data_IF_483469887435
#
_entry.id   IF_483469887435
#
_cell.length_a   1.000
_cell.length_b   1.000
_cell.length_c   1.000
_cell.angle_alpha   90.00
_cell.angle_beta   90.00
_cell.angle_gamma   90.00
#
_symmetry.space_group_name_H-M   'P 1'
#
loop_
_entity.id
_entity.type
_entity.pdbx_description
1 polymer ?
#
# COMPACT_ATOMS: atom_id res chain seq x y z
N UNK A 1 13.35 31.34 7.14
CA UNK A 1 13.05 30.00 7.56
C UNK A 1 11.97 29.08 7.32
N UNK A 2 12.56 27.99 7.19
CA UNK A 2 11.69 26.63 6.68
C UNK A 2 11.24 26.01 7.84
N UNK A 3 9.95 26.23 8.32
CA UNK A 3 10.22 25.77 9.63
C UNK A 3 10.24 24.31 10.00
N UNK A 4 11.23 23.88 10.65
CA UNK A 4 10.82 22.00 10.52
C UNK A 4 9.87 21.40 10.96
N UNK A 5 9.73 21.11 10.10
CA UNK A 5 8.16 20.36 10.28
C UNK A 5 8.35 19.36 11.08
N UNK A 6 8.47 19.04 11.88
CA UNK A 6 8.34 17.84 12.31
C UNK A 6 6.94 16.71 12.11
N UNK A 7 7.03 15.43 11.46
CA UNK A 7 6.28 14.83 11.62
C UNK A 7 6.26 13.69 12.96
N UNK A 8 5.04 12.97 12.48
CA UNK A 8 4.79 12.12 13.66
C UNK A 8 4.99 10.26 13.09
N UNK A 9 5.80 9.78 13.64
CA UNK A 9 6.29 8.56 13.19
C UNK A 9 5.54 7.41 14.03
N UNK A 10 5.01 5.96 13.94
CA UNK A 10 4.71 5.13 14.49
C UNK A 10 5.63 4.07 14.92
N UNK A 11 5.90 3.51 15.94
CA UNK A 11 7.01 2.46 15.93
C UNK A 11 6.27 1.00 15.84
N UNK A 12 6.01 0.21 14.33
CA UNK A 12 5.57 -1.41 14.28
C UNK A 12 5.53 -1.93 15.37
N UNK A 13 6.19 -1.95 16.38
CA UNK A 13 6.77 -3.12 17.53
C UNK A 13 5.51 -2.73 18.41
N UNK A 14 5.89 -1.72 19.10
CA UNK A 14 5.00 -1.19 20.30
C UNK A 14 4.09 0.06 20.67
N UNK A 15 3.90 0.41 19.03
CA UNK A 15 2.82 1.43 18.70
C UNK A 15 2.91 2.87 19.44
N UNK A 16 4.29 3.25 20.02
CA UNK A 16 4.93 3.77 20.59
C UNK A 16 4.82 5.37 19.48
N UNK A 17 4.62 6.53 19.45
CA UNK A 17 4.19 7.51 18.40
C UNK A 17 5.93 8.62 18.80
N UNK A 18 6.67 9.01 17.69
CA UNK A 18 8.05 9.31 17.96
C UNK A 18 7.63 10.68 16.90
N UNK A 19 7.80 11.67 17.86
CA UNK A 19 7.59 13.09 16.90
C UNK A 19 9.20 13.32 16.49
N UNK A 20 9.27 13.48 15.23
CA UNK A 20 11.08 13.93 14.74
C UNK A 20 10.96 14.31 13.57
N UNK A 21 12.22 15.20 13.28
CA UNK A 21 12.28 15.70 11.80
C UNK A 21 12.40 14.77 10.88
N UNK A 22 13.61 13.80 11.01
CA UNK A 22 13.74 12.68 10.67
C UNK A 22 13.41 11.63 10.51
N UNK A 23 13.92 10.66 9.72
CA UNK A 23 13.25 8.98 9.77
C UNK A 23 13.77 8.41 11.18
N UNK A 24 13.35 8.17 12.39
CA UNK A 24 13.93 7.28 13.24
C UNK A 24 14.53 5.55 12.81
N UNK A 25 15.64 5.31 13.37
CA UNK A 25 15.97 3.75 13.38
C UNK A 25 15.59 3.18 14.25
N UNK A 26 15.52 3.24 15.31
CA UNK A 26 15.03 2.84 16.71
C UNK A 26 13.97 3.85 17.66
N UNK A 27 13.16 2.83 18.47
CA UNK A 27 12.29 2.91 18.95
C UNK A 27 12.86 3.83 20.42
N UNK A 28 12.49 5.02 21.04
CA UNK A 28 12.64 5.33 22.28
C UNK A 28 11.67 4.61 23.40
N UNK A 29 10.66 3.84 22.90
CA UNK A 29 10.33 2.84 24.20
C UNK A 29 10.44 1.99 24.54
N UNK A 30 10.48 1.21 23.09
CA UNK A 30 10.51 -0.36 23.14
C UNK A 30 12.47 -0.92 23.05
N UNK A 31 12.96 0.35 22.13
CA UNK A 31 14.44 -0.08 22.09
C UNK A 31 14.44 -1.03 20.19
N UNK A 32 13.29 -1.01 19.81
CA UNK A 32 13.42 -1.85 19.02
C UNK A 32 14.45 -1.48 17.62
N UNK A 33 14.85 -2.01 17.04
CA UNK A 33 15.60 -1.44 15.71
C UNK A 33 15.02 -1.66 14.49
N UNK A 34 15.16 -0.62 13.55
CA UNK A 34 14.56 -1.45 12.14
C UNK A 34 14.86 0.08 10.82
N UNK A 35 14.40 -0.08 10.12
CA UNK A 35 14.31 1.13 8.80
C UNK A 35 12.67 1.61 8.57
N UNK A 36 12.64 2.06 7.79
CA UNK A 36 11.79 3.08 7.41
C UNK A 36 10.45 2.59 7.50
N UNK A 37 10.36 1.20 6.81
CA UNK A 37 8.60 0.47 6.95
C UNK A 37 8.79 -0.07 9.00
N UNK A 38 9.52 0.08 9.16
CA UNK A 38 9.17 -0.02 10.84
C UNK A 38 8.95 0.67 11.86
N UNK A 39 8.99 2.28 10.93
CA UNK A 39 8.68 4.13 11.70
C UNK A 39 8.41 4.14 10.79
N UNK A 40 6.59 3.63 10.58
CA UNK A 40 6.12 4.57 9.01
C UNK A 40 5.61 6.04 9.55
N UNK A 41 5.30 6.94 8.88
CA UNK A 41 5.04 8.19 9.38
C UNK A 41 3.38 7.46 9.86
N UNK A 42 2.18 8.47 10.31
CA UNK A 42 1.21 8.53 10.71
C UNK A 42 0.16 8.46 9.68
N UNK A 43 0.79 9.42 8.97
CA UNK A 43 -0.04 9.08 7.16
C UNK A 43 0.30 7.77 5.95
N UNK A 44 1.27 7.15 6.46
CA UNK A 44 1.68 6.02 5.89
C UNK A 44 1.27 4.90 6.51
N UNK A 45 1.34 4.75 7.84
CA UNK A 45 0.35 3.68 8.51
C UNK A 45 -0.94 3.70 8.15
N UNK A 46 -1.68 5.28 8.20
CA UNK A 46 -3.12 5.20 7.19
C UNK A 46 -3.01 4.21 5.90
N UNK A 47 -2.60 5.02 5.09
CA UNK A 47 -2.41 4.71 4.06
C UNK A 47 -2.21 2.79 3.74
N UNK A 48 -1.74 2.20 4.63
CA UNK A 48 -0.90 0.89 4.51
C UNK A 48 -2.40 0.61 5.02
N UNK A 49 -3.59 1.08 6.44
CA UNK A 49 -4.22 0.01 6.21
C UNK A 49 -6.07 0.45 5.25
N UNK A 50 -5.84 1.54 4.63
CA UNK A 50 -6.63 1.97 3.95
C UNK A 50 -6.45 1.10 2.13
N UNK A 51 -5.33 0.31 2.11
CA UNK A 51 -5.15 -0.37 0.73
C UNK A 51 -5.08 -1.66 1.76
N UNK A 52 -5.04 -2.20 2.89
CA UNK A 52 -4.96 -3.76 2.98
C UNK A 52 -7.17 -3.32 2.67
N UNK A 53 -7.59 -2.41 3.67
CA UNK A 53 -9.51 -2.44 3.05
C UNK A 53 -9.66 -2.76 1.44
N UNK A 54 -8.51 -2.24 1.26
CA UNK A 54 -9.06 -2.41 -0.85
C UNK A 54 -8.27 -3.59 -1.09
N UNK A 55 -7.25 -4.47 -0.64
CA UNK A 55 -7.63 -5.63 -1.06
C UNK A 55 -8.31 -6.26 -0.35
N UNK A 56 -8.82 -6.04 0.77
CA UNK A 56 -9.61 -6.87 1.73
C UNK A 56 -10.87 -7.11 0.59
N UNK A 57 -11.04 -5.75 0.34
CA UNK A 57 -12.63 -5.32 -0.79
C UNK A 57 -13.02 -5.91 -1.73
N UNK A 58 -11.77 -6.24 -2.59
CA UNK A 58 -11.61 -7.70 -3.76
C UNK A 58 -12.83 -8.76 -3.51
N UNK A 59 -12.83 -9.24 -2.41
CA UNK A 59 -13.86 -10.10 -1.99
C UNK A 59 -15.09 -10.16 -1.09
N UNK A 60 -14.70 -8.98 -0.59
CA UNK A 60 -16.53 -8.55 0.57
C UNK A 60 -16.89 -7.81 -0.44
N UNK A 61 -16.42 -6.11 -0.11
CA UNK A 61 -16.43 -5.33 -0.46
C UNK A 61 -15.66 -4.07 -0.55
N UNK A 62 -15.60 -3.01 -1.32
CA UNK A 62 -14.41 -1.44 -1.30
C UNK A 62 -15.27 -0.80 0.33
N UNK A 63 -14.34 -0.29 1.54
CA UNK A 63 -15.42 0.67 2.77
C UNK A 63 -16.29 1.96 2.09
N UNK A 64 -17.53 1.61 2.31
CA UNK A 64 -17.66 3.05 2.20
C UNK A 64 -17.31 4.38 2.62
N UNK A 65 -17.25 5.35 1.33
CA UNK A 65 -16.28 6.58 0.88
C UNK A 65 -14.84 6.69 0.08
N UNK A 66 -14.61 5.38 0.08
CA UNK A 66 -13.34 5.34 -0.46
C UNK A 66 -13.78 5.11 -1.88
N UNK A 67 -13.17 5.82 -2.45
CA UNK A 67 -13.12 5.68 -3.86
C UNK A 67 -11.86 5.15 -4.82
N UNK A 68 -12.44 3.94 -5.47
CA UNK A 68 -11.39 3.23 -5.99
C UNK A 68 -11.92 2.39 -7.15
N UNK A 69 -10.63 2.25 -7.86
CA UNK A 69 -10.62 1.01 -8.99
C UNK A 69 -9.52 -0.10 -9.28
N UNK A 70 -10.28 -0.88 -9.63
CA UNK A 70 -9.36 -2.05 -9.96
C UNK A 70 -9.35 -2.58 -11.37
N UNK A 71 -7.64 -2.44 -11.86
CA UNK A 71 -7.99 -2.73 -13.34
C UNK A 71 -6.72 -3.74 -13.09
N UNK A 72 -6.91 -4.42 -14.69
CA UNK A 72 -6.01 -5.97 -14.51
C UNK A 72 -5.58 -5.94 -16.29
N UNK A 73 -4.05 -6.17 -16.27
CA UNK A 73 -3.73 -5.66 -17.44
C UNK A 73 -4.08 -6.93 -18.74
N UNK A 74 -3.47 -6.40 -20.13
CA UNK A 74 -4.12 -7.67 -20.85
C UNK A 74 -3.86 -9.08 -20.42
N UNK A 75 -2.38 -8.54 -20.41
CA UNK A 75 -1.66 -10.19 -19.93
C UNK A 75 -2.18 -10.66 -19.05
N UNK A 76 -3.08 -10.14 -18.14
CA UNK A 76 -3.12 -10.73 -16.57
C UNK A 76 -4.38 -11.67 -17.64
N UNK A 77 -5.39 -10.87 -17.78
CA UNK A 77 -6.85 -10.97 -18.74
C UNK A 77 -6.32 -12.54 -19.58
N UNK A 78 -5.40 -12.10 -20.60
CA UNK A 78 -5.35 -13.23 -21.35
C UNK A 78 -5.09 -14.50 -20.91
N UNK A 79 -4.35 -14.70 -19.39
CA UNK A 79 -4.76 -15.91 -18.74
C UNK A 79 -5.86 -16.87 -18.58
N UNK A 80 -6.78 -15.65 -19.27
CA UNK A 80 -8.08 -16.45 -18.76
C UNK A 80 -8.89 -16.18 -17.27
N UNK A 81 -10.48 -16.57 -17.26
CA UNK A 81 -10.97 -16.18 -16.06
C UNK A 81 -10.39 -16.82 -14.28
N UNK A 82 -10.53 -17.68 -14.59
CA UNK A 82 -9.66 -18.70 -13.64
C UNK A 82 -8.51 -18.20 -13.10
N UNK A 83 -7.22 -17.93 -13.48
CA UNK A 83 -6.10 -17.15 -12.86
C UNK A 83 -6.89 -15.93 -12.98
N UNK A 84 -7.61 -14.90 -13.52
CA UNK A 84 -7.49 -13.64 -13.14
C UNK A 84 -8.72 -13.44 -10.90
N UNK A 85 -9.13 -14.84 -11.40
CA UNK A 85 -9.65 -14.98 -9.96
C UNK A 85 -8.74 -15.25 -8.80
N UNK A 86 -8.08 -16.04 -8.94
CA UNK A 86 -6.50 -16.95 -8.06
C UNK A 86 -5.79 -15.24 -7.65
N UNK A 87 -5.43 -14.48 -8.95
CA UNK A 87 -5.14 -13.15 -9.00
C UNK A 87 -5.51 -12.46 -7.93
N UNK A 88 -6.93 -12.44 -7.57
CA UNK A 88 -7.95 -11.17 -6.78
C UNK A 88 -8.15 -11.60 -5.40
N UNK A 89 -7.73 -13.07 -5.59
CA UNK A 89 -7.53 -13.96 -3.96
C UNK A 89 -6.50 -14.01 -3.32
N UNK A 90 -5.31 -13.62 -4.62
CA UNK A 90 -4.15 -14.15 -3.96
C UNK A 90 -3.68 -12.63 -3.30
N UNK A 91 -4.20 -11.39 -4.20
CA UNK A 91 -3.74 -10.34 -3.98
C UNK A 91 -4.71 -9.69 -2.67
N UNK A 92 -6.26 -10.34 -2.22
CA UNK A 92 -7.45 -10.09 -1.44
C UNK A 92 -6.50 -10.70 -0.23
N UNK A 93 -5.47 -11.68 -0.29
CA UNK A 93 -5.20 -12.24 0.90
C UNK A 93 -3.39 -12.27 1.12
N UNK A 94 -3.16 -11.51 0.53
CA UNK A 94 -1.50 -11.29 0.63
C UNK A 94 -1.45 -10.76 2.00
N UNK A 95 -0.33 -10.89 2.81
CA UNK A 95 -0.05 -10.44 3.90
C UNK A 95 1.73 -10.78 4.15
N UNK A 96 2.93 -11.15 3.36
CA UNK A 96 3.66 -11.52 2.91
C UNK A 96 4.73 -10.02 2.92
N UNK A 97 4.95 -8.90 3.63
CA UNK A 97 5.39 -7.33 3.40
C UNK A 97 6.59 -7.71 3.71
N UNK A 98 7.71 -7.73 2.99
CA UNK A 98 8.79 -7.53 3.16
C UNK A 98 9.50 -5.75 2.95
N UNK A 99 11.44 -5.80 2.89
CA UNK A 99 11.85 -4.54 2.37
C UNK A 99 11.60 -4.44 1.33
N UNK A 100 11.89 -5.57 0.85
CA UNK A 100 12.28 -5.81 -0.95
C UNK A 100 10.74 -5.56 -2.03
N UNK A 101 9.68 -5.12 -0.90
CA UNK A 101 8.66 -5.21 -1.90
C UNK A 101 7.60 -4.13 -1.34
N UNK A 102 8.04 -3.30 0.10
CA UNK A 102 6.94 -2.54 0.72
C UNK A 102 8.36 -1.73 1.77
N UNK A 103 9.43 -0.95 1.35
CA UNK A 103 10.23 -1.12 1.81
C UNK A 103 9.99 0.23 2.82
N UNK A 104 8.43 1.45 2.53
CA UNK A 104 8.15 2.42 3.06
C UNK A 104 7.11 1.67 4.07
N UNK A 105 6.45 0.63 4.15
CA UNK A 105 5.24 0.28 4.78
C UNK A 105 3.75 0.35 4.58
N UNK A 106 3.90 1.08 3.21
CA UNK A 106 3.09 1.45 2.71
C UNK A 106 1.54 0.62 2.16
N UNK A 107 2.45 -0.79 1.96
CA UNK A 107 1.45 -1.47 2.02
C UNK A 107 0.84 -1.39 0.36
N UNK A 108 1.34 -0.88 -0.76
CA UNK A 108 0.96 -0.49 -1.97
C UNK A 108 1.49 -0.42 -3.50
N UNK A 109 2.76 -2.06 -2.89
CA UNK A 109 3.64 -3.06 -3.87
C UNK A 109 3.50 -4.07 -3.24
N UNK A 110 3.73 -5.07 -4.47
CA UNK A 110 3.86 -6.59 -4.09
C UNK A 110 4.42 -7.67 -5.56
N UNK A 111 5.11 -7.84 -5.51
CA UNK A 111 5.37 -9.75 -6.09
C UNK A 111 4.43 -10.90 -5.12
N UNK A 112 3.90 -11.58 -6.60
CA UNK A 112 3.06 -12.87 -5.93
C UNK A 112 3.72 -13.84 -7.15
N UNK A 113 3.51 -14.96 -6.51
CA UNK A 113 3.18 -16.29 -7.39
C UNK A 113 2.21 -16.79 -7.54
N UNK A 114 1.43 -16.52 -8.67
CA UNK A 114 0.22 -17.40 -8.74
C UNK A 114 0.30 -19.07 -10.32
N UNK A 115 0.29 -19.69 -9.67
CA UNK A 115 0.24 -20.92 -10.56
C UNK A 115 1.60 -20.79 -11.40
N UNK A 116 2.39 -19.97 -10.90
CA UNK A 116 3.82 -20.40 -11.30
C UNK A 116 4.28 -19.49 -12.18
N UNK A 117 3.25 -18.25 -12.43
CA UNK A 117 3.41 -17.00 -13.17
C UNK A 117 3.84 -15.77 -11.68
N UNK A 118 4.90 -15.63 -11.87
CA UNK A 118 5.14 -14.32 -11.04
C UNK A 118 3.99 -13.07 -11.44
N UNK A 119 3.42 -12.30 -10.99
CA UNK A 119 2.63 -11.18 -11.03
C UNK A 119 3.01 -9.76 -9.77
N UNK A 120 2.35 -8.44 -11.03
CA UNK A 120 2.92 -7.60 -9.61
C UNK A 120 1.69 -7.16 -9.14
N UNK A 121 1.47 -6.50 -7.63
CA UNK A 121 0.04 -5.70 -8.03
C UNK A 121 1.32 -4.32 -7.60
N UNK A 122 -0.35 -3.03 -7.48
CA UNK A 122 0.38 -1.93 -6.99
C UNK A 122 -0.64 -1.38 -6.89
N UNK A 123 -0.72 -0.35 -6.15
CA UNK A 123 -1.73 0.86 -5.84
C UNK A 123 -1.54 1.88 -5.85
N UNK A 124 -2.05 2.84 -6.54
CA UNK A 124 -1.40 4.33 -6.98
C UNK A 124 -2.34 5.15 -6.22
N UNK A 125 -2.25 6.05 -5.76
CA UNK A 125 -2.96 7.63 -5.34
C UNK A 125 -3.01 8.54 -5.75
N UNK A 126 -4.42 8.48 -6.91
CA UNK A 126 -4.81 9.75 -7.30
C UNK A 126 -5.32 10.61 -6.92
N UNK A 127 -5.20 12.02 -7.17
CA UNK A 127 -6.62 12.54 -7.48
C UNK A 127 -8.29 12.11 -7.41
N UNK A 128 -8.88 13.40 -6.92
CA UNK A 128 -10.16 12.93 -7.58
C UNK A 128 -10.55 13.00 -8.94
N UNK A 129 -10.00 13.29 -9.83
CA UNK A 129 -9.66 13.58 -11.29
C UNK A 129 -9.12 12.07 -12.10
N UNK A 130 -8.01 11.76 -11.51
CA UNK A 130 -7.38 10.73 -12.03
C UNK A 130 -6.14 11.15 -12.75
N UNK A 131 -5.95 12.28 -12.65
CA UNK A 131 -4.86 12.96 -13.64
C UNK A 131 -3.26 13.09 -12.75
N UNK A 132 -3.53 13.60 -11.00
CA UNK A 132 -2.43 14.09 -10.62
C UNK A 132 -1.80 13.42 -9.44
N UNK A 133 -1.09 12.72 -8.62
CA UNK A 133 -0.91 12.17 -7.45
C UNK A 133 -1.94 12.82 -6.42
N UNK A 134 -2.51 12.79 -5.66
CA UNK A 134 -3.27 12.76 -4.62
C UNK A 134 -2.36 14.05 -3.53
N UNK A 135 -2.19 14.80 -2.88
CA UNK A 135 -1.61 16.23 -2.30
C UNK A 135 -2.37 15.33 -0.71
N UNK A 136 -2.67 14.92 -0.71
CA UNK A 136 -3.43 14.55 0.36
C UNK A 136 -4.06 12.41 0.81
N UNK A 137 -2.87 12.43 0.44
CA UNK A 137 -2.95 10.34 0.16
C UNK A 137 -3.74 10.02 1.11
N UNK A 138 -3.74 9.86 2.48
CA UNK A 138 -4.16 9.17 3.50
C UNK A 138 -6.18 10.31 3.43
N UNK A 139 -6.30 10.95 3.08
CA UNK A 139 -7.81 12.06 2.66
C UNK A 139 -8.75 10.69 1.64
N UNK A 140 -9.87 9.77 1.87
CA UNK A 140 -10.48 8.88 1.56
C UNK A 140 -11.51 10.03 0.22
N UNK A 141 -11.72 11.19 0.48
CA UNK A 141 -12.65 12.00 -0.26
C UNK A 141 -11.96 12.41 -1.06
N UNK A 142 -10.51 13.09 -1.17
CA UNK A 142 -9.35 13.89 -2.16
C UNK A 142 -8.98 12.77 -2.48
N UNK A 143 -8.77 11.54 -2.49
CA UNK A 143 -8.10 10.11 -3.13
C UNK A 143 -8.75 9.17 -3.96
N UNK A 144 -8.60 8.73 -5.22
CA UNK A 144 -8.88 7.54 -5.59
C UNK A 144 -7.60 6.47 -5.72
N UNK A 145 -8.11 5.82 -5.54
CA UNK A 145 -7.02 4.58 -5.18
C UNK A 145 -7.11 3.75 -6.41
N UNK A 146 -6.00 3.40 -7.36
CA UNK A 146 -5.81 2.35 -8.25
C UNK A 146 -5.01 1.64 -7.78
N UNK A 147 -5.82 0.21 -7.97
CA UNK A 147 -5.11 -1.09 -7.53
C UNK A 147 -5.34 -1.47 -9.29
N UNK A 148 -3.50 -1.97 -9.40
CA UNK A 148 -3.24 -2.43 -10.78
C UNK A 148 -2.40 -4.20 -10.40
N UNK A 149 -3.46 -4.98 -11.21
CA UNK A 149 -2.89 -5.84 -11.09
C UNK A 149 -2.10 -6.55 -12.86
N UNK A 150 -0.70 -7.14 -12.84
CA UNK A 150 0.03 -6.73 -13.76
C UNK A 150 0.97 -8.01 -14.14
N UNK A 151 1.67 -8.08 -15.24
CA UNK A 151 2.86 -9.03 -15.39
C UNK A 151 3.83 -8.11 -15.10
N UNK A 152 5.23 -8.71 -14.59
CA UNK A 152 6.42 -8.12 -14.88
C UNK A 152 7.05 -7.34 -16.03
N UNK A 153 6.51 -7.64 -17.34
CA UNK A 153 6.59 -7.43 -18.34
C UNK A 153 5.67 -5.68 -18.85
N UNK A 154 4.76 -5.57 -18.16
CA UNK A 154 3.87 -4.79 -18.39
C UNK A 154 4.27 -3.93 -17.72
N UNK A 155 5.21 -3.12 -16.67
CA UNK A 155 5.67 -2.96 -15.58
C UNK A 155 6.70 -1.91 -16.06
#
# INVERSE_FOLDING_TARGET
MLADTKLIYVCAACSHRIEAAEQPCQCPNCRAVGKCRDFPTVETATIAKQNDLLRLGLLIATPKGMKARVMLTPGINAKGPAFVSLCLLSVSMFTDFSEDNDPFGARDFAILNVEGTRIYFKIDLYDEACEYGSSEPANLDRTTRVLTILLPSEY
#
